data_IF_896713423367
#
_entry.id   IF_896713423367
#
_cell.length_a   1.000
_cell.length_b   1.000
_cell.length_c   1.000
_cell.angle_alpha   90.00
_cell.angle_beta   90.00
_cell.angle_gamma   90.00
#
_symmetry.space_group_name_H-M   'P 1'
#
loop_
_entity.id
_entity.type
_entity.pdbx_description
1 polymer ?
#
# COMPACT_ATOMS: atom_id res chain seq x y z
N UNK A 1 58.20 7.18 -1.08
CA UNK A 1 57.00 6.78 -0.01
C UNK A 1 56.01 8.00 -0.43
N UNK A 2 55.75 8.45 -1.56
CA UNK A 2 54.67 9.23 -2.14
C UNK A 2 53.94 8.44 -3.38
N UNK A 3 53.90 7.43 -3.85
CA UNK A 3 53.00 6.85 -4.96
C UNK A 3 51.88 5.90 -4.64
N UNK A 4 52.21 5.64 -3.20
CA UNK A 4 50.88 4.30 -2.60
C UNK A 4 49.92 5.36 -2.20
N UNK A 5 50.02 6.94 -1.53
CA UNK A 5 48.98 6.66 -1.19
C UNK A 5 48.08 7.95 -1.90
N UNK A 6 48.24 8.20 -3.52
CA UNK A 6 47.27 8.54 -4.27
C UNK A 6 46.37 7.60 -4.96
N UNK A 7 46.96 6.65 -5.38
CA UNK A 7 46.10 5.11 -5.92
C UNK A 7 44.77 5.23 -4.45
N UNK A 8 44.92 5.24 -3.17
CA UNK A 8 44.15 5.14 -2.16
C UNK A 8 42.99 6.10 -1.89
N UNK A 9 43.23 7.06 -1.95
CA UNK A 9 42.24 8.27 -2.13
C UNK A 9 41.79 8.62 -3.59
N UNK A 10 42.11 7.93 -4.94
CA UNK A 10 41.34 7.74 -5.98
C UNK A 10 40.04 6.63 -5.91
N UNK A 11 40.79 5.49 -5.29
CA UNK A 11 39.61 4.34 -4.50
C UNK A 11 38.47 4.86 -3.96
N UNK A 12 39.04 5.50 -2.65
CA UNK A 12 37.77 6.16 -2.16
C UNK A 12 37.21 7.14 -2.41
N UNK A 13 37.14 8.10 -3.25
CA UNK A 13 36.37 9.42 -4.37
C UNK A 13 35.48 8.71 -4.71
N UNK A 14 36.01 7.63 -5.52
CA UNK A 14 35.12 6.31 -6.32
C UNK A 14 33.60 5.53 -6.12
N UNK A 15 34.31 5.32 -4.22
CA UNK A 15 33.10 4.53 -3.97
C UNK A 15 32.33 5.37 -3.39
N UNK A 16 32.84 7.01 -2.78
CA UNK A 16 31.94 7.53 -2.27
C UNK A 16 30.61 8.11 -2.99
N UNK A 17 31.45 8.36 -4.65
CA UNK A 17 30.59 8.53 -5.70
C UNK A 17 29.13 7.75 -6.24
N UNK A 18 29.74 6.52 -6.04
CA UNK A 18 28.67 5.12 -6.23
C UNK A 18 27.86 4.98 -5.24
N UNK A 19 28.45 5.47 -4.01
CA UNK A 19 27.20 5.47 -3.07
C UNK A 19 25.48 7.13 -3.46
N UNK A 20 26.30 7.61 -3.59
CA UNK A 20 25.76 8.75 -4.48
C UNK A 20 24.49 8.88 -5.42
N UNK A 21 24.59 7.92 -6.46
CA UNK A 21 24.06 7.67 -7.01
C UNK A 21 22.83 6.35 -6.90
N UNK A 22 22.69 6.07 -5.52
CA UNK A 22 21.49 5.55 -5.11
C UNK A 22 20.80 6.98 -4.79
N UNK A 23 19.43 6.51 -6.30
CA UNK A 23 18.75 7.60 -6.27
C UNK A 23 17.68 7.51 -4.47
N UNK A 24 17.31 8.55 -4.34
CA UNK A 24 16.44 8.48 -2.95
C UNK A 24 15.26 7.90 -2.62
N UNK A 25 15.01 7.09 -3.81
CA UNK A 25 13.97 6.50 -4.03
C UNK A 25 14.44 4.43 -3.26
N UNK A 26 15.62 4.32 -3.50
CA UNK A 26 15.87 2.98 -2.80
C UNK A 26 16.17 2.77 -1.61
N UNK A 27 16.22 3.90 -0.71
CA UNK A 27 16.00 4.24 0.72
C UNK A 27 14.88 3.06 1.60
N UNK A 28 13.91 2.73 0.78
CA UNK A 28 12.55 2.58 1.58
C UNK A 28 12.45 1.03 0.24
N UNK A 29 12.77 0.54 -0.44
CA UNK A 29 13.00 -0.78 -0.81
C UNK A 29 13.84 -1.24 -0.27
N UNK A 30 12.85 -2.68 0.63
CA UNK A 30 13.33 -3.44 1.96
C UNK A 30 13.68 -4.41 0.63
N UNK A 31 13.42 -5.04 -0.47
CA UNK A 31 13.55 -6.16 -0.86
C UNK A 31 14.22 -5.82 -2.07
N UNK A 32 15.11 -5.44 -2.31
CA UNK A 32 15.87 -5.58 -3.74
C UNK A 32 16.34 -7.38 -3.91
N UNK A 33 15.45 -7.27 -4.82
CA UNK A 33 15.43 -8.57 -5.87
C UNK A 33 16.76 -9.20 -5.86
N UNK A 34 17.55 -9.65 -5.38
CA UNK A 34 18.67 -9.86 -5.31
C UNK A 34 19.07 -11.67 -5.12
N UNK A 35 20.04 -12.09 -6.22
CA UNK A 35 20.45 -13.42 -6.42
C UNK A 35 20.93 -13.82 -5.17
N UNK A 36 21.17 -15.32 -5.15
CA UNK A 36 21.92 -16.24 -4.49
C UNK A 36 23.35 -15.54 -4.14
N UNK A 37 23.96 -14.81 -5.36
CA UNK A 37 25.46 -14.30 -5.62
C UNK A 37 25.32 -12.12 -5.21
N UNK A 38 24.26 -11.74 -4.79
CA UNK A 38 24.29 -10.51 -4.36
C UNK A 38 23.89 -9.42 -5.21
N UNK A 39 23.66 -10.10 -6.60
CA UNK A 39 23.19 -8.98 -8.00
C UNK A 39 21.92 -8.34 -7.57
N UNK A 40 21.37 -7.45 -7.86
CA UNK A 40 19.90 -6.93 -8.83
C UNK A 40 19.44 -8.10 -9.78
N UNK A 41 18.40 -8.62 -9.55
CA UNK A 41 18.58 -9.80 -10.92
C UNK A 41 16.89 -8.40 -11.36
N UNK A 42 16.84 -8.43 -12.48
CA UNK A 42 15.17 -7.51 -13.14
C UNK A 42 14.85 -9.41 -13.36
N UNK A 43 13.80 -9.66 -13.21
CA UNK A 43 13.24 -10.55 -13.11
C UNK A 43 12.55 -10.43 -14.62
N UNK A 44 12.60 -10.61 -15.79
CA UNK A 44 12.52 -10.01 -17.18
C UNK A 44 11.19 -10.86 -17.70
N UNK A 45 10.29 -11.40 -16.83
CA UNK A 45 9.36 -12.62 -17.31
C UNK A 45 8.03 -11.72 -17.48
N UNK A 46 7.76 -11.37 -18.64
CA UNK A 46 6.25 -10.42 -18.81
C UNK A 46 5.27 -11.93 -18.34
N UNK A 47 4.65 -11.81 -16.95
CA UNK A 47 4.03 -12.27 -16.06
C UNK A 47 2.46 -12.51 -17.54
N UNK A 48 1.95 -13.48 -17.79
CA UNK A 48 0.16 -13.03 -18.79
C UNK A 48 -0.74 -13.40 -17.55
N UNK A 49 -1.59 -12.53 -18.07
CA UNK A 49 -3.10 -12.84 -17.00
C UNK A 49 -3.50 -14.79 -17.06
N UNK A 50 -3.41 -15.29 -15.98
CA UNK A 50 -3.76 -16.22 -15.58
C UNK A 50 -5.38 -16.55 -15.96
N UNK A 51 -6.07 -15.86 -15.01
CA UNK A 51 -7.88 -15.95 -15.41
C UNK A 51 -8.36 -15.25 -16.77
N UNK A 52 -9.19 -15.98 -17.25
CA UNK A 52 -10.60 -14.92 -17.79
C UNK A 52 -10.97 -13.93 -17.09
N UNK A 53 -11.85 -13.47 -17.93
CA UNK A 53 -12.61 -12.41 -17.18
C UNK A 53 -13.86 -12.52 -16.86
N UNK A 54 -14.23 -13.86 -17.07
CA UNK A 54 -15.19 -14.64 -16.25
C UNK A 54 -14.86 -15.35 -14.84
N UNK A 55 -13.99 -15.79 -14.43
CA UNK A 55 -12.86 -15.93 -13.54
C UNK A 55 -12.79 -14.86 -12.88
N UNK A 56 -12.15 -13.74 -13.62
CA UNK A 56 -11.75 -12.84 -12.44
C UNK A 56 -12.82 -11.96 -11.98
N UNK A 57 -13.99 -11.57 -12.78
CA UNK A 57 -15.16 -10.88 -11.87
C UNK A 57 -15.91 -11.43 -11.07
N UNK A 58 -15.74 -12.92 -10.88
CA UNK A 58 -16.11 -14.12 -9.67
C UNK A 58 -15.73 -13.66 -8.35
N UNK A 59 -14.69 -12.84 -8.53
CA UNK A 59 -13.53 -12.81 -6.99
C UNK A 59 -13.76 -11.64 -6.28
N UNK A 60 -14.33 -11.73 -5.44
CA UNK A 60 -15.05 -10.64 -4.35
C UNK A 60 -13.57 -10.30 -3.44
N UNK A 61 -12.80 -11.19 -2.82
CA UNK A 61 -11.92 -10.83 -2.31
C UNK A 61 -10.33 -11.04 -2.80
N UNK A 62 -9.61 -9.79 -3.29
CA UNK A 62 -8.49 -10.10 -3.97
C UNK A 62 -6.87 -9.93 -3.63
N UNK A 63 -5.82 -10.59 -3.09
CA UNK A 63 -4.50 -9.52 -2.70
C UNK A 63 -3.73 -9.03 -3.76
N UNK A 64 -3.19 -7.95 -3.99
CA UNK A 64 -2.26 -7.67 -4.91
C UNK A 64 -0.85 -8.51 -4.49
N UNK A 65 -0.33 -9.12 -5.28
CA UNK A 65 1.34 -9.32 -5.25
C UNK A 65 1.75 -9.75 -6.74
N UNK A 66 2.68 -9.35 -7.49
CA UNK A 66 3.48 -9.64 -8.19
C UNK A 66 5.12 -9.36 -7.80
N UNK A 67 5.42 -10.49 -8.22
CA UNK A 67 6.95 -11.19 -7.93
C UNK A 67 7.82 -10.24 -8.77
N UNK A 68 7.52 -9.36 -10.08
CA UNK A 68 8.68 -8.54 -10.82
C UNK A 68 8.25 -7.10 -10.03
N UNK A 69 7.53 -6.96 -9.39
CA UNK A 69 7.64 -5.54 -8.93
C UNK A 69 8.63 -5.69 -6.94
N UNK A 70 8.83 -4.44 -6.50
CA UNK A 70 9.72 -4.08 -5.54
C UNK A 70 8.35 -3.91 -4.75
N UNK A 71 9.00 -3.89 -3.24
CA UNK A 71 8.00 -3.40 -2.04
C UNK A 71 8.36 -2.16 -1.41
N UNK A 72 7.83 -1.25 -0.81
CA UNK A 72 8.07 -0.07 -0.11
C UNK A 72 7.39 -0.38 1.32
N UNK A 73 7.94 -0.24 2.41
CA UNK A 73 7.60 -0.16 3.60
C UNK A 73 7.11 -1.72 3.84
N UNK A 74 6.76 -2.44 3.24
CA UNK A 74 6.77 -3.78 3.53
C UNK A 74 7.81 -4.87 3.34
N UNK A 75 7.35 -5.83 4.76
CA UNK A 75 9.26 -6.60 4.39
C UNK A 75 8.23 -7.92 4.29
N UNK A 76 8.72 -9.50 3.94
CA UNK A 76 8.49 -10.42 3.67
C UNK A 76 6.30 -10.46 3.14
N UNK A 77 5.95 -9.74 1.94
CA UNK A 77 4.86 -9.46 1.64
C UNK A 77 4.10 -10.89 1.32
N UNK A 78 4.68 -11.71 0.94
CA UNK A 78 4.52 -13.49 0.58
C UNK A 78 3.83 -13.79 2.20
N UNK A 79 4.15 -13.55 3.06
CA UNK A 79 3.48 -14.18 4.32
C UNK A 79 2.44 -13.15 4.79
N UNK A 80 2.16 -12.32 4.01
CA UNK A 80 0.73 -11.82 4.14
C UNK A 80 -0.63 -12.57 2.93
N UNK A 81 -0.03 -12.86 2.21
CA UNK A 81 -0.80 -13.34 0.61
C UNK A 81 -0.70 -14.32 1.20
N UNK A 82 0.26 -15.31 1.86
CA UNK A 82 -0.33 -16.93 2.07
C UNK A 82 -1.27 -16.87 2.91
N UNK A 83 -1.42 -15.90 3.99
CA UNK A 83 -2.29 -15.74 5.31
C UNK A 83 -3.78 -15.21 4.83
N UNK A 84 -3.80 -14.39 3.44
CA UNK A 84 -4.90 -14.02 2.74
C UNK A 84 -5.57 -15.12 2.31
N UNK A 85 -4.80 -15.61 1.30
CA UNK A 85 -5.41 -16.70 0.93
C UNK A 85 -5.58 -18.19 1.07
N UNK A 86 -5.65 -18.19 2.53
CA UNK A 86 -6.04 -19.21 3.61
C UNK A 86 -7.32 -18.53 4.15
N UNK A 87 -7.58 -17.08 3.64
CA UNK A 87 -8.88 -16.75 4.17
C UNK A 87 -9.87 -16.38 3.06
N UNK A 88 -9.39 -17.01 1.64
CA UNK A 88 -9.96 -17.54 0.59
C UNK A 88 -10.04 -15.99 -0.59
N UNK A 89 -8.46 -15.05 -0.29
CA UNK A 89 -8.61 -14.16 -0.81
C UNK A 89 -7.45 -15.08 -2.19
N UNK A 90 -7.46 -14.50 -3.62
CA UNK A 90 -7.19 -14.36 -4.94
C UNK A 90 -6.22 -13.91 -5.16
N UNK A 91 -4.96 -14.19 -4.77
CA UNK A 91 -3.91 -13.09 -5.67
C UNK A 91 -3.78 -13.02 -7.22
N UNK A 92 -3.89 -11.96 -7.47
CA UNK A 92 -3.73 -11.15 -8.73
C UNK A 92 -2.15 -10.52 -8.81
N UNK A 93 -1.59 -10.59 -9.87
CA UNK A 93 -0.82 -9.74 -10.45
C UNK A 93 -1.52 -8.15 -10.77
N UNK A 94 -0.33 -7.19 -11.48
CA UNK A 94 -0.50 -5.84 -11.82
C UNK A 94 -1.61 -5.73 -12.83
N UNK A 95 -1.44 -6.68 -13.93
CA UNK A 95 -2.16 -6.70 -15.22
C UNK A 95 -3.49 -7.28 -15.09
N UNK A 96 -3.55 -8.46 -14.02
CA UNK A 96 -4.56 -9.18 -13.40
C UNK A 96 -5.97 -8.15 -13.15
N UNK A 97 -5.23 -7.66 -11.90
CA UNK A 97 -5.71 -6.59 -11.04
C UNK A 97 -6.30 -5.38 -11.55
N UNK A 98 -5.40 -4.96 -12.25
CA UNK A 98 -5.82 -3.88 -13.26
C UNK A 98 -7.53 -3.82 -14.11
N UNK A 99 -7.25 -5.33 -14.99
CA UNK A 99 -8.54 -5.79 -15.67
C UNK A 99 -9.89 -6.74 -14.78
N UNK A 100 -9.27 -6.69 -13.49
CA UNK A 100 -10.28 -7.00 -12.32
C UNK A 100 -10.88 -5.67 -12.14
N UNK A 101 -10.10 -4.88 -11.57
CA UNK A 101 -10.50 -3.64 -11.35
C UNK A 101 -11.69 -2.95 -12.45
N UNK A 102 -10.79 -2.72 -13.90
CA UNK A 102 -11.64 -2.94 -14.90
C UNK A 102 -13.82 -2.85 -15.36
N UNK A 103 -12.93 -4.65 -14.76
CA UNK A 103 -14.56 -4.91 -15.27
C UNK A 103 -15.17 -4.94 -13.76
N UNK A 104 -14.96 -4.45 -13.02
CA UNK A 104 -15.86 -4.51 -11.80
C UNK A 104 -16.47 -2.69 -12.25
N UNK A 105 -15.77 -1.87 -12.63
CA UNK A 105 -16.09 -0.46 -12.67
C UNK A 105 -17.32 -0.75 -13.87
N UNK A 106 -17.36 -1.19 -15.35
CA UNK A 106 -17.85 -1.41 -16.22
C UNK A 106 -18.72 -2.32 -16.00
N UNK A 107 -18.74 -3.01 -15.00
CA UNK A 107 -20.14 -3.83 -14.72
C UNK A 107 -21.17 -3.16 -13.64
N UNK A 108 -20.40 -1.77 -12.81
CA UNK A 108 -21.33 -1.79 -11.72
C UNK A 108 -20.89 -2.60 -10.67
N UNK A 109 -20.57 -3.58 -10.37
CA UNK A 109 -20.31 -4.55 -9.72
C UNK A 109 -18.67 -4.39 -8.32
N UNK A 110 -18.68 -3.15 -8.70
CA UNK A 110 -17.46 -3.22 -7.26
C UNK A 110 -17.65 -3.46 -5.91
N UNK A 111 -19.34 -2.71 -5.42
CA UNK A 111 -19.88 -2.80 -4.14
C UNK A 111 -19.73 -4.05 -3.65
N UNK A 112 -19.25 -4.57 -2.69
CA UNK A 112 -18.88 -5.82 -2.01
C UNK A 112 -17.65 -6.40 -2.82
N UNK A 113 -16.80 -5.78 -3.36
CA UNK A 113 -15.17 -6.23 -3.46
C UNK A 113 -14.25 -5.54 -2.89
N UNK A 114 -12.99 -6.46 -2.75
CA UNK A 114 -11.82 -5.98 -1.56
C UNK A 114 -10.64 -6.41 -2.32
N UNK A 115 -9.86 -5.18 -2.64
CA UNK A 115 -8.33 -5.53 -2.80
C UNK A 115 -7.75 -5.61 -1.80
N UNK A 116 -6.40 -5.89 -1.22
CA UNK A 116 -5.59 -5.51 -0.26
C UNK A 116 -4.40 -5.60 -1.19
N UNK A 117 -3.29 -4.16 -1.17
CA UNK A 117 -2.38 -3.32 -1.57
C UNK A 117 -1.69 -4.14 -0.91
N UNK A 118 -0.95 -5.12 -0.84
CA UNK A 118 0.29 -5.90 0.04
C UNK A 118 1.72 -5.69 -0.24
N UNK A 119 1.51 -4.48 -0.60
CA UNK A 119 3.27 -4.56 -1.39
C UNK A 119 3.79 -3.19 -0.98
N UNK A 120 2.55 -2.35 -0.15
CA UNK A 120 3.24 -0.71 0.07
C UNK A 120 3.53 0.08 -1.74
N UNK A 121 3.33 -0.77 -2.47
CA UNK A 121 3.07 0.43 -3.52
C UNK A 121 2.18 0.08 -4.42
N UNK A 122 1.79 0.76 -5.67
CA UNK A 122 0.31 0.83 -6.68
C UNK A 122 1.34 0.86 -8.13
N UNK A 123 0.96 -0.44 -8.73
CA UNK A 123 1.11 -0.75 -9.82
C UNK A 123 0.62 0.80 -10.71
N UNK A 124 1.89 1.14 -12.12
CA UNK A 124 1.64 2.37 -12.65
C UNK A 124 -0.11 1.91 -13.65
N UNK A 125 -0.31 0.93 -13.90
CA UNK A 125 -1.23 0.72 -14.59
C UNK A 125 -2.60 1.22 -13.65
N UNK A 126 -2.65 1.13 -13.07
CA UNK A 126 -3.60 1.38 -11.98
C UNK A 126 -4.10 2.80 -11.90
N UNK A 127 -3.40 3.55 -11.82
CA UNK A 127 -2.91 5.08 -11.44
C UNK A 127 -2.62 5.64 -13.02
N UNK A 128 -2.85 5.42 -14.33
CA UNK A 128 -2.94 5.93 -15.78
C UNK A 128 -4.30 6.23 -16.08
N UNK A 129 -4.46 7.46 -16.61
CA UNK A 129 -3.39 8.32 -16.22
C UNK A 129 -3.84 8.82 -15.01
N UNK A 130 -2.51 9.88 -13.98
CA UNK A 130 -2.29 9.95 -12.72
C UNK A 130 -3.50 10.90 -12.08
N UNK A 131 -4.71 10.85 -12.55
CA UNK A 131 -5.73 11.04 -11.66
C UNK A 131 -7.22 10.42 -12.01
N UNK A 132 -8.30 11.23 -11.17
CA UNK A 132 -9.62 10.61 -10.72
C UNK A 132 -10.28 9.84 -12.44
N UNK A 133 -9.30 9.75 -13.25
CA UNK A 133 -9.72 9.13 -14.28
C UNK A 133 -8.89 7.73 -14.74
N UNK A 134 -8.45 6.97 -13.33
CA UNK A 134 -7.67 5.72 -13.84
C UNK A 134 -8.52 4.92 -13.01
N UNK A 135 -8.21 3.86 -13.74
CA UNK A 135 -9.20 2.66 -12.75
C UNK A 135 -9.30 2.59 -11.53
N UNK A 136 -8.34 2.89 -10.52
CA UNK A 136 -8.39 2.73 -9.32
C UNK A 136 -9.01 3.66 -8.31
N UNK A 137 -8.82 4.94 -9.07
CA UNK A 137 -10.11 5.87 -8.73
C UNK A 137 -11.74 5.41 -8.78
N UNK A 138 -11.95 4.79 -10.20
CA UNK A 138 -12.51 4.90 -11.03
C UNK A 138 -13.63 3.60 -9.98
N UNK A 139 -12.65 2.91 -9.44
CA UNK A 139 -13.30 1.46 -8.86
C UNK A 139 -13.72 1.50 -7.33
N UNK A 140 -12.97 2.65 -6.92
CA UNK A 140 -13.26 3.07 -5.19
C UNK A 140 -14.80 4.09 -5.66
N UNK A 141 -14.74 4.88 -6.58
CA UNK A 141 -15.93 5.50 -6.88
C UNK A 141 -17.12 4.45 -7.14
N UNK A 142 -17.33 3.30 -7.77
CA UNK A 142 -18.33 2.17 -8.49
C UNK A 142 -18.21 1.85 -7.03
N UNK A 143 -17.52 1.77 -5.35
CA UNK A 143 -18.03 1.56 -4.19
C UNK A 143 -16.90 -0.04 -4.06
N UNK A 144 -15.95 -0.07 -4.71
CA UNK A 144 -15.19 -1.31 -4.26
C UNK A 144 -14.10 -0.76 -3.28
N UNK A 145 -13.55 -1.93 -2.24
CA UNK A 145 -13.14 -1.18 -1.03
C UNK A 145 -11.51 -1.65 -1.43
N UNK A 146 -10.60 -0.91 -1.14
CA UNK A 146 -8.59 -1.10 -0.80
C UNK A 146 -8.25 -1.07 -0.06
N UNK A 147 -7.84 -1.86 0.91
CA UNK A 147 -6.78 -2.06 2.11
C UNK A 147 -5.39 -1.82 1.24
N UNK A 148 -4.84 -0.73 1.89
CA UNK A 148 -3.62 -0.82 1.34
C UNK A 148 -2.42 -0.69 2.86
N UNK A 149 -1.32 -0.95 2.68
CA UNK A 149 -0.70 -1.92 3.59
C UNK A 149 0.83 -1.03 3.07
N UNK A 150 1.71 -0.40 4.34
CA UNK A 150 2.80 0.52 3.82
C UNK A 150 2.75 2.20 4.25
N UNK A 151 3.20 2.80 4.36
CA UNK A 151 3.67 3.79 4.87
C UNK A 151 2.58 5.07 3.81
N UNK A 152 2.93 6.02 2.98
CA UNK A 152 2.35 7.07 2.27
C UNK A 152 1.60 6.32 0.98
N UNK A 153 0.10 6.81 0.83
CA UNK A 153 -0.21 5.39 -0.06
C UNK A 153 0.02 6.84 -1.60
N UNK A 154 0.12 6.06 -2.24
CA UNK A 154 0.47 6.28 -3.98
C UNK A 154 1.97 7.26 -3.54
N UNK A 155 2.56 7.01 -2.96
CA UNK A 155 3.90 7.71 -3.44
C UNK A 155 4.82 7.36 -3.90
N UNK A 156 5.07 6.28 -4.01
CA UNK A 156 5.72 5.01 -4.92
C UNK A 156 4.83 4.40 -5.98
N UNK A 157 5.16 4.44 -7.16
CA UNK A 157 4.12 3.85 -8.03
C UNK A 157 5.89 2.56 -8.89
N UNK A 158 4.89 1.28 -8.63
CA UNK A 158 5.72 0.54 -9.11
C UNK A 158 5.46 -0.04 -10.99
N UNK A 159 6.26 -0.87 -11.54
CA UNK A 159 6.46 -1.17 -12.95
C UNK A 159 7.55 -2.71 -12.89
N UNK A 160 7.06 -2.88 -13.94
CA UNK A 160 7.49 -4.10 -13.85
C UNK A 160 8.84 -4.42 -13.95
N UNK A 161 9.76 -5.24 -13.24
CA UNK A 161 11.56 -5.76 -13.88
C UNK A 161 11.83 -4.34 -12.49
N UNK A 162 11.11 -4.46 -11.38
CA UNK A 162 11.32 -3.66 -9.84
C UNK A 162 11.74 -2.27 -10.08
N UNK A 163 11.64 -2.20 -11.37
CA UNK A 163 11.33 -0.24 -11.10
C UNK A 163 10.12 0.81 -10.84
N UNK A 164 10.86 1.48 -10.25
CA UNK A 164 10.01 2.54 -9.15
C UNK A 164 9.91 4.06 -9.71
N UNK A 165 8.68 4.62 -9.44
CA UNK A 165 8.71 5.94 -9.65
C UNK A 165 8.04 6.64 -8.12
N UNK A 166 8.69 7.81 -7.66
CA UNK A 166 8.43 8.66 -6.59
C UNK A 166 7.60 9.51 -6.89
N UNK A 167 6.86 9.81 -6.45
CA UNK A 167 5.95 11.05 -6.88
C UNK A 167 5.65 12.14 -5.90
N UNK A 168 6.10 11.88 -4.63
CA UNK A 168 5.77 12.92 -3.77
C UNK A 168 3.73 12.59 -3.25
N UNK A 169 3.81 13.34 -2.40
CA UNK A 169 2.01 13.79 -1.80
C UNK A 169 1.15 13.91 -2.99
N UNK A 170 1.34 14.40 -4.32
CA UNK A 170 0.62 15.10 -5.14
C UNK A 170 -0.19 13.92 -5.94
N UNK A 171 0.30 13.11 -6.13
CA UNK A 171 -0.38 11.69 -6.95
C UNK A 171 -2.02 11.45 -5.76
N UNK A 172 -1.34 11.11 -4.38
CA UNK A 172 -2.26 11.14 -3.28
C UNK A 172 -3.51 12.10 -3.07
N UNK A 173 -3.02 13.36 -3.45
CA UNK A 173 -4.24 14.50 -3.28
C UNK A 173 -5.08 14.39 -4.73
N UNK A 174 -4.39 14.31 -5.86
CA UNK A 174 -4.93 14.41 -6.81
C UNK A 174 -6.17 12.78 -7.42
N UNK A 175 -5.80 11.77 -7.23
CA UNK A 175 -6.65 10.84 -6.68
C UNK A 175 -7.50 10.53 -5.73
N UNK A 176 -6.93 10.52 -4.28
CA UNK A 176 -7.66 9.79 -3.51
C UNK A 176 -8.31 11.88 -2.55
N UNK A 177 -7.31 12.74 -2.86
CA UNK A 177 -8.22 14.03 -1.84
C UNK A 177 -7.71 13.96 -0.72
N UNK A 178 -6.17 13.13 -0.20
CA UNK A 178 -6.08 12.79 1.10
C UNK A 178 -4.29 13.52 1.06
N UNK A 179 -4.57 14.46 2.33
CA UNK A 179 -3.08 15.30 2.62
C UNK A 179 -2.82 14.44 3.87
N UNK A 180 -1.16 14.38 3.95
CA UNK A 180 -0.46 14.07 5.07
C UNK A 180 1.03 14.43 4.86
N UNK A 181 1.72 14.19 6.00
CA UNK A 181 2.91 14.30 6.55
C UNK A 181 3.80 13.74 7.26
N UNK A 182 5.01 13.96 7.57
CA UNK A 182 5.86 13.33 9.01
C UNK A 182 5.70 13.50 9.98
N UNK A 183 4.81 12.82 10.33
CA UNK A 183 5.18 13.44 12.18
C UNK A 183 6.40 13.85 13.16
N UNK A 184 6.80 15.06 13.66
CA UNK A 184 7.61 15.86 14.36
C UNK A 184 7.33 15.52 15.70
N UNK A 185 8.50 15.00 16.46
CA UNK A 185 8.07 15.43 17.86
C UNK A 185 8.02 17.11 17.83
N UNK A 186 6.67 17.41 19.18
CA UNK A 186 6.69 18.84 19.55
C UNK A 186 7.72 19.75 19.96
N UNK A 187 8.54 18.60 21.54
CA UNK A 187 9.28 19.68 21.49
C UNK A 187 10.68 20.03 20.97
N UNK A 188 11.02 18.94 20.07
CA UNK A 188 12.28 18.60 19.84
C UNK A 188 12.44 19.28 18.42
N UNK A 189 10.85 19.14 17.70
CA UNK A 189 11.17 19.45 16.33
C UNK A 189 11.39 18.37 15.15
N UNK A 190 11.96 17.43 15.74
CA UNK A 190 12.90 16.29 15.48
C UNK A 190 11.56 15.27 15.09
N UNK A 191 11.77 14.84 13.44
CA UNK A 191 10.88 13.35 12.48
C UNK A 191 10.67 12.50 13.23
N UNK A 192 9.27 12.32 13.37
CA UNK A 192 9.34 10.73 14.01
C UNK A 192 9.96 9.47 13.02
N UNK A 193 10.57 8.49 13.59
CA UNK A 193 11.57 7.64 12.75
C UNK A 193 10.96 6.46 13.61
N UNK A 194 11.55 4.97 12.57
CA UNK A 194 11.07 3.73 13.10
C UNK A 194 11.80 3.54 15.19
N UNK A 195 13.03 4.38 15.51
CA UNK A 195 13.30 3.84 16.88
C UNK A 195 12.81 5.36 17.54
N UNK A 196 11.71 5.89 17.14
CA UNK A 196 11.08 7.23 17.73
C UNK A 196 9.56 7.19 17.42
N UNK A 197 8.84 6.28 17.80
CA UNK A 197 7.24 6.42 17.15
C UNK A 197 6.20 7.29 17.87
N UNK A 198 5.25 8.06 17.52
CA UNK A 198 4.47 8.73 18.22
C UNK A 198 4.23 8.23 19.09
N UNK A 199 4.17 9.06 20.89
CA UNK A 199 4.21 8.44 21.72
C UNK A 199 2.03 8.56 22.16
N UNK A 200 1.80 9.36 21.79
CA UNK A 200 -0.17 9.63 22.10
C UNK A 200 -0.80 8.49 20.89
N UNK A 201 -0.20 7.67 19.61
CA UNK A 201 -0.91 7.35 18.78
C UNK A 201 -1.96 5.74 19.67
N UNK A 202 -3.49 6.15 19.31
CA UNK A 202 -4.22 5.23 19.88
C UNK A 202 -5.38 4.48 18.84
N UNK A 203 -5.98 3.43 19.34
CA UNK A 203 -6.76 3.22 18.65
C UNK A 203 -8.17 3.37 18.49
N UNK A 204 -9.30 4.57 17.82
CA UNK A 204 -10.60 4.40 18.64
C UNK A 204 -11.40 3.76 18.39
N UNK A 205 -12.80 4.10 19.20
CA UNK A 205 -13.98 3.11 19.04
C UNK A 205 -14.16 2.80 17.88
N UNK A 206 -14.41 3.48 16.50
CA UNK A 206 -14.60 3.40 15.27
C UNK A 206 -13.94 1.86 15.08
N UNK A 207 -12.46 2.20 15.10
CA UNK A 207 -11.13 1.40 14.80
C UNK A 207 -11.54 0.29 15.62
N UNK A 208 -11.68 -0.03 17.00
CA UNK A 208 -11.80 -1.24 17.47
C UNK A 208 -13.38 -2.23 16.86
N UNK A 209 -14.25 -0.96 16.02
CA UNK A 209 -15.32 -1.89 16.08
C UNK A 209 -15.28 -2.20 14.53
N UNK A 210 -14.35 -1.93 13.72
CA UNK A 210 -13.56 -2.60 12.45
C UNK A 210 -13.03 -3.63 12.75
N UNK A 211 -12.55 -3.80 13.73
CA UNK A 211 -11.52 -5.21 14.17
C UNK A 211 -10.20 -4.62 14.83
N UNK A 212 -9.63 -3.19 14.77
CA UNK A 212 -8.09 -2.77 15.03
C UNK A 212 -7.99 -3.30 16.09
N UNK A 213 -7.23 -4.39 16.52
CA UNK A 213 -6.28 -4.65 17.94
C UNK A 213 -4.81 -4.03 18.08
N UNK A 214 -4.04 -4.21 16.63
CA UNK A 214 -2.82 -3.12 17.11
C UNK A 214 -2.57 -1.85 16.82
N UNK A 215 -2.08 -0.79 17.79
CA UNK A 215 -1.69 0.32 18.14
C UNK A 215 -1.21 0.76 16.35
N UNK A 216 -1.10 2.04 15.92
CA UNK A 216 -0.57 2.55 14.85
C UNK A 216 0.40 3.54 15.15
N UNK A 217 1.83 3.08 15.54
CA UNK A 217 2.46 3.74 16.14
C UNK A 217 3.42 4.89 15.50
N UNK A 218 2.84 5.95 15.09
CA UNK A 218 2.70 6.36 13.74
C UNK A 218 3.78 7.17 13.30
N UNK A 219 4.95 7.49 12.22
CA UNK A 219 5.38 8.07 11.49
C UNK A 219 4.93 9.07 9.95
N UNK A 220 3.77 8.91 10.03
CA UNK A 220 2.87 9.66 9.27
C UNK A 220 1.72 9.81 9.71
N UNK A 221 1.05 10.41 9.28
CA UNK A 221 0.06 11.84 9.85
C UNK A 221 -0.86 11.75 8.35
N UNK A 222 -1.92 11.83 8.47
CA UNK A 222 -3.10 12.23 7.61
C UNK A 222 -4.04 12.84 8.24
N UNK A 223 -4.62 14.71 7.93
CA UNK A 223 -5.65 15.40 8.56
C UNK A 223 -7.10 14.67 8.15
N UNK A 224 -7.00 14.45 9.65
CA UNK A 224 -8.78 13.77 9.92
C UNK A 224 -10.09 14.40 9.54
N UNK A 225 -9.58 15.54 8.88
CA UNK A 225 -10.76 16.12 8.21
C UNK A 225 -10.99 15.49 6.70
N UNK A 226 -9.74 15.43 5.97
CA UNK A 226 -9.97 14.45 4.61
C UNK A 226 -10.48 13.25 4.79
N UNK A 227 -10.75 12.24 5.61
CA UNK A 227 -11.07 11.12 5.57
C UNK A 227 -12.32 11.05 6.38
N UNK A 228 -13.01 9.74 5.93
CA UNK A 228 -14.85 9.58 6.73
C UNK A 228 -14.27 9.20 7.70
N UNK A 229 -13.80 7.91 7.87
CA UNK A 229 -13.50 7.20 9.55
C UNK A 229 -12.21 7.18 9.95
N UNK A 230 -11.81 7.81 11.51
CA UNK A 230 -10.69 7.50 11.80
C UNK A 230 -10.39 6.30 12.73
N UNK A 231 -9.67 5.58 12.88
CA UNK A 231 -9.47 4.23 13.07
C UNK A 231 -8.38 3.99 14.27
N UNK A 232 -7.08 5.30 14.06
CA UNK A 232 -6.25 5.46 14.94
C UNK A 232 -5.85 7.09 14.31
N UNK A 233 -5.85 7.53 15.84
CA UNK A 233 -5.47 8.87 15.85
C UNK A 233 -4.20 8.60 16.64
N UNK A 234 -3.36 10.49 16.35
CA UNK A 234 -2.41 10.78 16.79
C UNK A 234 -2.19 11.67 17.59
N UNK A 235 -3.41 12.84 17.29
CA UNK A 235 -3.40 14.07 17.21
C UNK A 235 -4.74 14.67 17.22
N UNK A 236 -5.86 15.39 17.62
CA UNK A 236 -7.05 15.99 17.30
C UNK A 236 -7.20 15.88 15.76
N UNK A 237 -6.44 16.16 15.03
CA UNK A 237 -6.19 17.03 13.70
C UNK A 237 -5.57 15.93 12.76
N UNK A 238 -5.19 14.82 13.52
CA UNK A 238 -4.42 14.04 12.70
C UNK A 238 -4.83 12.41 13.16
N UNK A 239 -4.99 11.63 12.20
CA UNK A 239 -4.86 10.20 12.16
C UNK A 239 -3.82 9.29 10.91
N UNK A 240 -4.19 8.40 11.62
CA UNK A 240 -2.98 7.48 10.91
C UNK A 240 -3.65 5.98 10.44
N UNK A 241 -4.20 5.29 10.80
CA UNK A 241 -4.84 4.19 10.20
C UNK A 241 -6.43 5.34 9.70
N UNK A 242 -7.26 4.68 8.77
CA UNK A 242 -8.66 5.79 8.29
C UNK A 242 -9.07 4.86 7.73
N UNK A 243 -10.66 5.36 6.96
CA UNK A 243 -11.16 4.64 5.96
C UNK A 243 -11.50 6.40 4.73
N UNK A 244 -11.62 6.50 3.70
CA UNK A 244 -12.35 7.44 2.97
C UNK A 244 -13.13 6.61 1.65
N UNK A 245 -14.34 7.04 2.51
CA UNK A 245 -16.04 6.72 1.22
C UNK A 245 -15.65 7.43 -0.09
N UNK A 246 -15.18 7.97 -1.25
CA UNK A 246 -15.59 7.84 -2.08
C UNK A 246 -17.27 7.96 -2.98
N UNK A 247 -18.11 7.01 -2.43
CA UNK A 247 -19.46 6.75 -2.75
C UNK A 247 -20.13 6.51 -1.91
N UNK A 248 -21.02 7.61 -1.22
CA UNK A 248 -21.74 8.06 -0.06
C UNK A 248 -22.63 7.23 -0.08
N UNK A 249 -23.31 6.01 -0.79
CA UNK A 249 -24.32 5.03 -1.26
C UNK A 249 -23.37 3.93 -0.47
N UNK A 250 -22.44 3.48 0.01
CA UNK A 250 -21.69 2.77 0.17
C UNK A 250 -20.55 3.28 1.80
N UNK A 251 -21.44 3.30 2.82
CA UNK A 251 -20.22 3.96 4.11
C UNK A 251 -19.20 3.55 4.49
N UNK A 252 -19.20 2.20 4.15
CA UNK A 252 -18.14 1.53 4.59
C UNK A 252 -17.61 0.78 3.27
N UNK A 253 -17.31 1.32 2.24
CA UNK A 253 -16.38 1.27 1.17
C UNK A 253 -15.29 2.15 0.84
N UNK A 254 -14.79 2.28 0.16
CA UNK A 254 -13.74 3.08 0.09
C UNK A 254 -12.69 2.59 0.23
N UNK A 255 -11.19 3.73 0.41
CA UNK A 255 -10.15 3.30 0.55
C UNK A 255 -9.88 3.13 1.94
N UNK A 256 -9.11 2.13 2.48
CA UNK A 256 -9.18 1.63 3.81
C UNK A 256 -6.94 2.21 3.71
N UNK A 257 -6.74 3.08 4.54
CA UNK A 257 -5.15 2.59 5.11
C UNK A 257 -4.78 1.98 6.44
N UNK A 258 -4.18 0.87 6.46
CA UNK A 258 -3.60 0.78 7.94
C UNK A 258 -2.20 0.63 7.94
N UNK A 259 -1.59 1.40 9.19
CA UNK A 259 -0.82 1.47 9.78
C UNK A 259 0.84 2.50 8.94
N UNK A 260 1.31 3.45 9.22
CA UNK A 260 2.29 3.82 8.77
C UNK A 260 3.60 3.48 9.04
N UNK A 261 3.80 2.67 9.56
CA UNK A 261 4.67 2.10 10.00
C UNK A 261 5.58 0.81 9.51
N UNK A 262 6.94 0.75 9.40
CA UNK A 262 7.43 -0.54 8.71
C UNK A 262 6.27 -1.99 8.82
N UNK A 263 6.06 -2.70 8.17
CA UNK A 263 5.40 -3.27 7.66
C UNK A 263 5.74 -4.69 8.14
N UNK A 264 5.60 -5.48 9.02
CA UNK A 264 6.04 -6.80 9.30
C UNK A 264 5.30 -8.38 8.95
N UNK A 265 5.05 -8.77 7.25
CA UNK A 265 4.16 -9.67 7.29
C UNK A 265 3.91 -11.03 7.65
N UNK A 266 4.93 -11.20 8.72
CA UNK A 266 5.00 -12.37 9.44
C UNK A 266 4.78 -12.40 10.74
N UNK A 267 4.23 -10.79 11.11
CA UNK A 267 3.35 -10.62 12.36
C UNK A 267 2.03 -11.18 11.88
N UNK A 268 1.24 -12.11 12.71
CA UNK A 268 0.01 -12.66 12.53
C UNK A 268 -1.26 -11.63 13.26
N UNK A 269 -0.96 -10.97 14.26
CA UNK A 269 -1.41 -9.58 14.45
C UNK A 269 -2.27 -9.01 13.73
N UNK A 270 -0.99 -8.10 12.83
CA UNK A 270 -1.09 -7.11 11.54
C UNK A 270 -2.26 -8.25 10.82
N UNK A 271 -1.97 -8.99 10.22
CA UNK A 271 -2.50 -9.99 9.30
C UNK A 271 -3.89 -10.08 9.68
N UNK A 272 -4.53 -10.44 10.82
CA UNK A 272 -5.42 -10.49 11.50
C UNK A 272 -6.08 -9.11 11.46
N UNK A 273 -5.66 -8.17 11.94
CA UNK A 273 -6.43 -6.35 11.43
C UNK A 273 -6.35 -6.26 10.36
N UNK A 274 -5.75 -6.84 9.24
CA UNK A 274 -6.00 -6.43 7.56
C UNK A 274 -6.95 -6.99 7.25
N UNK A 275 -7.34 -8.91 7.77
CA UNK A 275 -7.97 -9.50 7.22
C UNK A 275 -10.18 -8.32 7.62
N UNK A 276 -9.83 -8.28 9.59
CA UNK A 276 -10.82 -7.40 9.69
C UNK A 276 -11.42 -6.45 9.32
N UNK A 277 -10.02 -5.62 8.99
CA UNK A 277 -10.84 -4.35 8.05
C UNK A 277 -11.07 -4.34 6.79
N UNK A 278 -10.35 -5.44 5.44
CA UNK A 278 -10.42 -6.09 4.48
C UNK A 278 -11.91 -6.56 4.79
N UNK A 279 -12.32 -6.95 5.61
CA UNK A 279 -13.57 -7.90 5.30
C UNK A 279 -15.15 -7.23 6.15
N UNK A 280 -15.02 -6.31 6.70
CA UNK A 280 -15.85 -5.64 7.95
C UNK A 280 -16.90 -5.35 6.86
N UNK A 281 -18.23 -5.64 7.74
CA UNK A 281 -19.76 -6.09 6.90
C UNK A 281 -19.47 -5.81 5.04
N UNK A 282 -18.46 -6.62 4.81
CA UNK A 282 -18.39 -7.01 3.33
C UNK A 282 -19.40 -8.06 3.30
N UNK A 283 -21.03 -7.94 3.61
CA UNK A 283 -21.51 -9.57 3.39
C UNK A 283 -21.99 -10.02 1.94
N UNK A 284 -21.84 -11.05 1.90
CA UNK A 284 -22.47 -12.14 0.48
C UNK A 284 -23.51 -11.50 -0.16
N UNK A 285 -23.20 -10.60 -1.09
CA UNK A 285 -25.14 -10.74 -1.68
C UNK A 285 -25.67 -11.85 -1.72
N UNK A 286 -26.81 -12.27 -0.82
CA UNK A 286 -27.38 -12.88 -0.84
C UNK A 286 -28.05 -13.48 -2.11
N UNK A 287 -27.62 -14.00 -3.20
CA UNK A 287 -28.54 -14.10 -4.38
C UNK A 287 -29.88 -14.48 -4.28
N UNK A 288 -30.63 -13.58 -4.27
CA UNK A 288 -32.14 -13.96 -4.24
C UNK A 288 -32.60 -14.00 -3.02
N UNK A 289 -33.23 -12.40 -2.94
CA UNK A 289 -34.52 -11.82 -2.89
C UNK A 289 -35.34 -11.01 -3.61
N UNK A 290 -35.57 -11.45 -5.20
CA UNK A 290 -36.71 -10.88 -5.79
C UNK A 290 -37.99 -10.12 -4.17
N UNK A 291 -38.49 -9.34 -4.67
CA UNK A 291 -39.49 -8.94 -4.22
C UNK A 291 -40.13 -8.39 -5.50
#
# INVERSE_FOLDING_TARGET
MKEKEIVISTLLVITSFLLSCVSFSDRFSWDPIINKEGEIVKKSGKEKIKYDDETLISFKMVVFYDENFTTSWVIYPRDLVNFLESKDFKTLNAKELHRWMSLHVDKNSAYGTVCVMSMGIVPRELVTPRNKECVFYKYLFAGGRVVWIGDYPLWVIGSEGGYTETFGDEIAWDILDISGGRLTDYETGVEMTLTTPAKSASITEEGKKWGMNVIDNAHTFFYSMNVTKVFSDVHPLYCCSWLKTYNFNYPNSGFIRYRSTLYDARDNQLNEDVYRLATYKLEKQKEGETK
#
